data_IF_251279351480
#
_entry.id   IF_251279351480
#
_cell.length_a   1.000
_cell.length_b   1.000
_cell.length_c   1.000
_cell.angle_alpha   90.00
_cell.angle_beta   90.00
_cell.angle_gamma   90.00
#
_symmetry.space_group_name_H-M   'P 1'
#
loop_
_entity.id
_entity.type
_entity.pdbx_description
1 polymer ?
#
# COMPACT_ATOMS: atom_id res chain seq x y z
N UNK A 1 -14.13 -3.95 -52.84
CA UNK A 1 -13.31 -2.26 -52.69
C UNK A 1 -13.72 -1.87 -51.64
N UNK A 2 -13.30 -1.34 -50.36
CA UNK A 2 -13.70 -0.48 -49.78
C UNK A 2 -14.13 0.95 -49.89
N UNK A 3 -15.17 1.69 -50.14
CA UNK A 3 -14.90 2.49 -49.99
C UNK A 3 -14.83 3.69 -49.74
N UNK A 4 -13.15 4.62 -49.88
CA UNK A 4 -13.26 5.91 -49.04
C UNK A 4 -13.90 6.90 -48.90
N UNK A 5 -14.69 6.86 -47.55
CA UNK A 5 -15.53 7.90 -46.70
C UNK A 5 -14.46 9.50 -46.15
N UNK A 6 -14.83 10.08 -47.50
CA UNK A 6 -14.00 11.43 -47.25
C UNK A 6 -14.67 11.93 -45.83
N UNK A 7 -13.62 11.84 -44.96
CA UNK A 7 -13.97 12.76 -43.73
C UNK A 7 -14.17 14.29 -44.49
N UNK A 8 -15.13 15.49 -44.13
CA UNK A 8 -14.77 16.12 -43.62
C UNK A 8 -13.77 16.97 -42.57
N UNK A 9 -13.34 17.66 -42.91
CA UNK A 9 -12.52 19.10 -42.30
C UNK A 9 -13.02 19.10 -40.83
N UNK A 10 -12.30 18.46 -39.76
CA UNK A 10 -12.79 18.46 -38.28
C UNK A 10 -12.80 20.06 -38.00
N UNK A 11 -13.93 19.93 -37.51
CA UNK A 11 -14.58 21.70 -36.99
C UNK A 11 -13.48 22.06 -35.00
N UNK A 12 -13.17 23.09 -34.78
CA UNK A 12 -12.67 23.51 -33.91
C UNK A 12 -13.47 22.59 -32.58
N UNK A 13 -14.59 23.04 -32.50
CA UNK A 13 -15.79 22.21 -31.66
C UNK A 13 -15.25 20.67 -31.77
N UNK A 14 -15.15 19.94 -32.70
CA UNK A 14 -15.04 18.39 -32.43
C UNK A 14 -13.40 18.44 -31.97
N UNK A 15 -12.48 19.48 -32.29
CA UNK A 15 -10.86 19.20 -31.60
C UNK A 15 -10.72 19.43 -30.31
N UNK A 16 -11.76 20.30 -29.59
CA UNK A 16 -12.00 20.53 -28.52
C UNK A 16 -12.46 19.41 -27.08
N UNK A 17 -13.29 18.75 -27.68
CA UNK A 17 -13.84 17.77 -27.19
C UNK A 17 -13.08 16.34 -27.50
N UNK A 18 -12.30 16.21 -28.32
CA UNK A 18 -11.39 15.17 -28.56
C UNK A 18 -10.09 15.31 -27.74
N UNK A 19 -9.84 16.68 -27.22
CA UNK A 19 -9.28 16.71 -26.43
C UNK A 19 -9.46 17.03 -24.70
N UNK A 20 -10.78 16.51 -24.31
CA UNK A 20 -11.83 16.79 -23.75
C UNK A 20 -12.01 15.00 -22.89
N UNK A 21 -11.94 14.33 -24.16
CA UNK A 21 -12.01 13.01 -23.53
C UNK A 21 -10.52 12.36 -23.55
N UNK A 22 -9.95 13.10 -24.34
CA UNK A 22 -8.22 12.19 -24.28
C UNK A 22 -7.73 12.94 -22.85
N UNK A 23 -8.50 14.05 -22.34
CA UNK A 23 -7.86 14.37 -20.96
C UNK A 23 -8.48 13.24 -19.92
N UNK A 24 -10.18 13.18 -20.16
CA UNK A 24 -10.78 12.02 -19.11
C UNK A 24 -10.38 10.66 -19.00
N UNK A 25 -9.80 10.37 -20.24
CA UNK A 25 -8.97 8.69 -20.33
C UNK A 25 -8.14 9.13 -19.85
N UNK A 26 -6.98 10.04 -20.06
CA UNK A 26 -5.84 10.10 -19.59
C UNK A 26 -5.92 9.51 -18.16
N UNK A 27 -6.99 10.87 -17.13
CA UNK A 27 -7.11 10.91 -15.91
C UNK A 27 -7.45 9.39 -15.74
N UNK A 28 -8.68 8.58 -16.10
CA UNK A 28 -8.85 7.58 -15.96
C UNK A 28 -7.67 6.58 -15.76
N UNK A 29 -6.95 6.37 -16.47
CA UNK A 29 -5.99 5.87 -16.93
C UNK A 29 -4.18 6.03 -15.64
N UNK A 30 -4.27 7.22 -15.36
CA UNK A 30 -3.93 7.42 -14.10
C UNK A 30 -4.19 7.18 -12.79
N UNK A 31 -5.37 7.40 -12.71
CA UNK A 31 -6.00 6.90 -11.54
C UNK A 31 -5.96 4.84 -11.30
N UNK A 32 -6.36 4.72 -12.28
CA UNK A 32 -5.95 2.85 -12.57
C UNK A 32 -4.45 2.90 -12.17
N UNK A 33 -3.56 3.20 -12.83
CA UNK A 33 -2.55 3.01 -12.41
C UNK A 33 -1.90 3.05 -10.90
N UNK A 34 -2.10 4.25 -10.92
CA UNK A 34 -2.13 4.13 -8.71
C UNK A 34 -2.91 3.63 -7.95
N UNK A 35 -4.14 3.21 -8.48
CA UNK A 35 -5.26 2.06 -7.77
C UNK A 35 -4.17 0.77 -7.66
N UNK A 36 -3.48 0.37 -8.85
CA UNK A 36 -2.72 -0.59 -9.27
C UNK A 36 -1.48 -1.07 -8.10
N UNK A 37 -0.75 0.47 -8.39
CA UNK A 37 0.31 0.57 -7.19
C UNK A 37 -0.17 0.40 -5.88
N UNK A 38 -1.02 1.00 -5.09
CA UNK A 38 -1.36 0.90 -3.91
C UNK A 38 -1.73 -0.68 -3.32
N UNK A 39 -2.89 -1.29 -4.49
CA UNK A 39 -3.02 -2.79 -4.51
C UNK A 39 -1.82 -3.26 -4.33
N UNK A 40 -1.26 -3.74 -4.98
CA UNK A 40 0.33 -4.13 -5.21
C UNK A 40 1.67 -4.11 -3.88
N UNK A 41 1.60 -2.73 -3.34
CA UNK A 41 2.42 -2.55 -1.85
C UNK A 41 1.39 -3.11 -1.18
N UNK A 42 0.03 -3.50 -0.99
CA UNK A 42 -0.55 -4.52 0.23
C UNK A 42 -0.41 -5.55 0.32
N UNK A 43 0.06 -5.85 -1.02
CA UNK A 43 -0.22 -7.38 -1.29
C UNK A 43 0.94 -7.74 -0.56
N UNK A 44 1.91 -6.66 -1.33
CA UNK A 44 3.67 -7.43 -0.99
C UNK A 44 3.96 -7.13 0.25
N UNK A 45 2.79 -6.39 0.92
CA UNK A 45 3.06 -5.89 2.52
C UNK A 45 2.68 -7.34 3.25
N UNK A 46 1.04 -7.51 2.61
CA UNK A 46 0.27 -8.84 3.56
C UNK A 46 1.56 -10.24 3.22
N UNK A 47 1.84 -10.28 2.18
CA UNK A 47 2.89 -11.52 2.02
C UNK A 47 4.48 -11.43 2.90
N UNK A 48 4.75 -10.34 2.92
CA UNK A 48 6.18 -10.40 3.64
C UNK A 48 5.44 -10.33 5.20
N UNK A 49 4.81 -10.12 6.05
CA UNK A 49 4.03 -10.19 6.91
C UNK A 49 4.48 -11.14 7.37
N UNK A 50 2.67 -12.46 6.38
CA UNK A 50 3.33 -13.82 6.80
C UNK A 50 4.63 -14.40 7.04
N UNK A 51 5.11 -14.00 5.77
CA UNK A 51 6.67 -14.59 5.95
C UNK A 51 7.01 -14.76 7.23
N UNK A 52 7.25 -13.24 7.63
CA UNK A 52 7.66 -12.95 8.97
C UNK A 52 7.17 -14.11 10.33
N UNK A 53 5.82 -13.61 10.02
CA UNK A 53 5.36 -14.88 10.95
C UNK A 53 5.63 -16.21 10.86
N UNK A 54 5.81 -16.52 9.88
CA UNK A 54 5.78 -18.31 9.94
C UNK A 54 7.59 -18.80 10.72
N UNK A 55 8.64 -17.34 10.08
CA UNK A 55 10.12 -17.30 10.42
C UNK A 55 10.30 -17.39 11.64
N UNK A 56 9.06 -16.57 12.43
CA UNK A 56 9.66 -16.71 13.95
C UNK A 56 8.73 -17.76 14.89
N UNK A 57 7.56 -18.25 13.95
CA UNK A 57 7.21 -19.35 14.53
C UNK A 57 8.43 -20.72 14.57
N UNK A 58 8.54 -20.64 13.28
CA UNK A 58 10.08 -21.34 12.50
C UNK A 58 11.08 -21.57 14.02
N UNK A 59 11.52 -20.13 14.53
CA UNK A 59 12.51 -19.75 15.57
C UNK A 59 12.03 -20.16 17.09
N UNK A 60 10.82 -19.97 17.18
CA UNK A 60 10.26 -20.29 18.54
C UNK A 60 10.20 -22.10 18.75
N UNK A 61 10.05 -22.53 17.52
CA UNK A 61 10.14 -24.05 17.49
C UNK A 61 11.23 -24.26 17.92
N UNK A 62 12.49 -23.99 17.34
CA UNK A 62 13.85 -24.20 17.40
C UNK A 62 14.39 -23.81 19.24
N UNK A 63 13.70 -22.87 19.69
CA UNK A 63 14.23 -22.56 20.98
C UNK A 63 13.81 -23.24 22.03
N UNK A 64 12.21 -24.06 21.78
CA UNK A 64 11.54 -24.70 22.63
C UNK A 64 12.36 -25.82 22.40
N UNK A 65 12.78 -26.88 20.97
CA UNK A 65 13.43 -27.62 21.01
C UNK A 65 14.84 -27.52 22.00
N UNK A 66 15.60 -26.54 21.52
CA UNK A 66 16.63 -26.55 22.53
C UNK A 66 16.35 -26.88 24.13
N UNK A 67 15.65 -25.54 24.40
CA UNK A 67 15.63 -26.15 25.79
C UNK A 67 15.15 -27.53 26.18
N UNK A 68 14.01 -28.12 25.53
CA UNK A 68 14.06 -30.06 25.54
C UNK A 68 15.03 -30.03 25.53
N UNK A 69 16.20 -30.31 24.88
CA UNK A 69 17.97 -30.96 24.80
C UNK A 69 18.54 -30.67 25.97
N UNK A 70 18.04 -29.32 26.34
CA UNK A 70 19.06 -29.15 27.46
C UNK A 70 18.14 -29.59 28.65
N UNK A 71 17.33 -29.77 28.76
CA UNK A 71 16.62 -30.35 30.07
C UNK A 71 16.59 -31.83 29.77
N UNK A 72 16.92 -32.49 28.79
CA UNK A 72 17.47 -34.14 28.46
C UNK A 72 19.43 -34.34 29.15
N UNK A 73 20.00 -33.65 29.57
CA UNK A 73 21.12 -33.29 29.78
C UNK A 73 22.15 -33.10 28.58
N UNK A 74 21.40 -33.02 26.96
CA UNK A 74 22.40 -33.09 25.80
C UNK A 74 22.81 -31.78 26.05
N UNK A 75 23.94 -30.84 26.20
CA UNK A 75 24.40 -29.76 25.92
C UNK A 75 23.93 -29.41 24.50
N UNK A 76 23.39 -28.44 24.23
CA UNK A 76 22.78 -27.95 23.27
C UNK A 76 24.08 -26.63 22.42
N UNK A 77 25.03 -26.26 23.28
CA UNK A 77 26.04 -25.26 23.02
C UNK A 77 25.47 -24.17 22.36
N UNK A 78 24.19 -23.71 22.50
CA UNK A 78 23.70 -22.92 21.39
C UNK A 78 23.13 -21.95 23.21
N UNK A 79 24.13 -20.38 23.21
CA UNK A 79 23.19 -19.76 24.03
C UNK A 79 21.96 -18.73 23.73
N UNK A 80 20.98 -19.70 25.06
CA UNK A 80 19.46 -19.51 24.38
C UNK A 80 19.21 -17.91 24.66
N UNK A 81 20.08 -17.15 25.52
CA UNK A 81 19.51 -15.61 25.96
C UNK A 81 19.97 -14.38 25.53
N UNK A 82 20.52 -14.99 23.50
CA UNK A 82 20.86 -13.55 22.79
C UNK A 82 19.41 -12.50 23.01
N UNK A 83 20.08 -11.56 23.51
CA UNK A 83 18.78 -10.24 23.98
C UNK A 83 18.46 -10.04 21.88
N UNK A 84 19.17 -10.02 20.95
CA UNK A 84 18.67 -9.90 20.09
C UNK A 84 17.84 -10.76 19.26
N UNK A 85 17.28 -11.67 19.71
CA UNK A 85 16.62 -12.90 19.76
C UNK A 85 15.32 -12.90 20.32
N UNK A 86 15.59 -12.43 21.23
CA UNK A 86 14.42 -11.97 22.57
C UNK A 86 13.37 -10.68 21.60
N UNK A 87 14.45 -9.63 21.16
CA UNK A 87 14.10 -8.12 20.74
C UNK A 87 13.00 -8.92 19.80
N UNK A 88 13.52 -9.69 18.36
CA UNK A 88 13.03 -9.98 17.14
C UNK A 88 11.29 -10.95 17.44
N UNK A 89 11.52 -11.49 18.79
CA UNK A 89 9.96 -12.22 18.81
C UNK A 89 9.12 -11.82 19.50
N UNK A 90 9.59 -10.80 20.58
CA UNK A 90 8.51 -9.99 21.15
C UNK A 90 8.30 -8.51 20.09
N UNK A 91 9.21 -8.47 18.77
CA UNK A 91 9.20 -6.67 18.18
C UNK A 91 7.91 -6.97 17.70
N UNK A 92 6.67 -6.13 18.00
CA UNK A 92 5.46 -6.04 17.16
C UNK A 92 5.67 -5.81 15.76
N UNK A 93 5.16 -7.30 14.74
CA UNK A 93 5.45 -7.01 13.41
C UNK A 93 4.69 -5.22 12.77
N UNK A 94 6.00 -4.95 12.29
CA UNK A 94 5.47 -3.94 12.05
C UNK A 94 4.64 -2.72 12.39
N UNK A 95 4.23 -2.26 13.10
CA UNK A 95 2.38 -2.15 13.76
C UNK A 95 1.84 -1.68 12.11
N UNK A 96 1.42 -2.32 11.38
CA UNK A 96 0.51 -1.19 9.98
C UNK A 96 0.59 -0.17 10.00
N UNK A 97 1.30 0.85 9.60
CA UNK A 97 2.08 2.20 9.75
C UNK A 97 -0.04 2.62 10.22
N UNK A 98 0.10 3.34 11.12
CA UNK A 98 -1.02 3.94 11.56
C UNK A 98 -1.75 5.48 10.79
N UNK A 99 -0.94 5.14 9.29
CA UNK A 99 -1.32 6.49 8.63
C UNK A 99 -2.38 5.55 8.23
N UNK A 100 -3.66 6.82 8.87
CA UNK A 100 -4.57 7.18 8.53
C UNK A 100 -4.97 6.46 7.12
N UNK A 101 -5.85 5.48 7.14
CA UNK A 101 -6.44 4.67 5.75
C UNK A 101 -7.22 5.98 5.19
N UNK A 102 -7.30 7.32 4.28
CA UNK A 102 -8.25 7.85 4.24
C UNK A 102 -9.55 7.30 3.54
N UNK A 103 -10.47 7.43 3.97
CA UNK A 103 -11.67 6.79 3.94
C UNK A 103 -12.40 5.98 5.27
N UNK A 104 -12.06 5.31 6.36
CA UNK A 104 -11.63 4.11 6.46
C UNK A 104 -12.42 3.80 8.26
N UNK A 105 -11.95 5.13 9.28
CA UNK A 105 -11.44 4.94 10.42
C UNK A 105 -11.73 6.21 10.73
N UNK A 106 -11.62 7.76 10.61
CA UNK A 106 -12.03 9.10 10.98
C UNK A 106 -13.41 9.17 9.83
N UNK A 107 -14.54 8.64 10.23
CA UNK A 107 -15.85 9.91 9.84
C UNK A 107 -14.76 11.06 10.95
N UNK A 108 -14.46 11.77 9.71
CA UNK A 108 -14.67 13.12 10.56
C UNK A 108 -16.03 13.49 10.87
N UNK A 109 -16.54 13.47 11.80
CA UNK A 109 -17.73 13.24 12.43
C UNK A 109 -17.82 15.06 12.08
N UNK A 110 -18.06 15.41 10.74
CA UNK A 110 -19.37 16.00 10.37
C UNK A 110 -20.77 14.72 10.50
N UNK A 111 -20.93 14.56 11.55
CA UNK A 111 -21.69 15.55 12.98
C UNK A 111 -21.27 16.99 12.48
N UNK A 112 -22.20 17.43 11.22
CA UNK A 112 -23.76 16.87 11.17
C UNK A 112 -24.05 16.72 13.01
N UNK A 113 -23.90 17.12 13.61
CA UNK A 113 -24.09 18.08 14.78
C UNK A 113 -25.02 18.87 13.74
N UNK A 114 -26.51 18.69 13.49
CA UNK A 114 -27.41 19.64 13.66
C UNK A 114 -27.27 20.57 14.33
N UNK A 115 -26.57 21.40 14.61
CA UNK A 115 -26.34 22.28 15.35
C UNK A 115 -27.34 23.25 14.89
N UNK A 116 -28.71 22.60 15.59
CA UNK A 116 -29.73 23.72 15.63
C UNK A 116 -29.43 25.71 15.84
N UNK A 117 -27.89 25.86 15.84
CA UNK A 117 -27.44 26.74 15.96
C UNK A 117 -27.03 27.38 14.72
N UNK A 118 -28.65 27.02 13.44
CA UNK A 118 -28.86 28.26 13.12
C UNK A 118 -28.69 29.87 13.27
N UNK A 119 -27.52 30.27 12.61
CA UNK A 119 -28.65 31.94 12.57
C UNK A 119 -27.29 32.83 12.37
N UNK A 120 -25.61 32.71 12.60
CA UNK A 120 -24.93 34.16 12.60
C UNK A 120 -23.67 33.87 11.97
N UNK A 121 -23.24 32.74 11.24
CA UNK A 121 -22.27 32.74 10.26
C UNK A 121 -22.26 33.02 9.11
N UNK A 122 -23.79 32.57 8.50
CA UNK A 122 -24.24 33.38 7.43
C UNK A 122 -24.00 34.69 6.48
N UNK A 123 -24.91 35.69 7.50
CA UNK A 123 -24.90 36.78 7.49
C UNK A 123 -23.54 38.12 7.06
N UNK A 124 -22.47 36.92 7.36
CA UNK A 124 -20.89 38.07 7.29
C UNK A 124 -20.58 37.63 5.71
N UNK A 125 -21.04 36.96 4.92
CA UNK A 125 -20.72 36.83 3.48
C UNK A 125 -21.79 36.93 2.94
N UNK A 126 -23.04 37.65 3.00
CA UNK A 126 -24.09 37.96 2.27
C UNK A 126 -23.90 38.98 1.70
N UNK A 127 -22.74 39.75 1.74
CA UNK A 127 -22.50 41.40 0.95
C UNK A 127 -21.29 40.81 -0.23
N UNK A 128 -20.59 39.88 0.46
CA UNK A 128 -19.68 39.96 -0.88
C UNK A 128 -20.20 39.37 -2.21
N UNK A 129 -19.76 40.09 -2.90
CA UNK A 129 -19.82 40.17 -4.24
C UNK A 129 -19.74 38.46 -5.09
N UNK A 130 -20.09 38.00 -5.98
CA UNK A 130 -20.46 36.49 -6.33
C UNK A 130 -19.20 36.27 -7.10
N UNK A 131 -18.44 36.92 -8.05
CA UNK A 131 -16.81 36.76 -8.38
C UNK A 131 -15.82 36.46 -7.23
N UNK A 132 -16.25 37.00 -5.88
CA UNK A 132 -14.88 36.72 -4.91
C UNK A 132 -15.51 35.64 -3.94
N UNK A 133 -16.76 35.28 -4.28
CA UNK A 133 -17.37 34.24 -3.54
C UNK A 133 -16.67 32.99 -4.21
N UNK A 134 -16.71 32.87 -5.82
CA UNK A 134 -16.58 32.35 -7.15
C UNK A 134 -14.95 32.04 -7.10
N UNK A 135 -13.89 32.90 -6.13
CA UNK A 135 -12.71 33.02 -6.22
C UNK A 135 -12.09 32.52 -4.93
N UNK A 136 -13.05 32.42 -3.87
CA UNK A 136 -12.57 31.85 -2.51
C UNK A 136 -12.63 30.04 -2.72
N UNK A 137 -14.37 30.33 -3.35
CA UNK A 137 -14.64 28.71 -3.79
C UNK A 137 -13.32 27.46 -4.31
N UNK A 138 -12.46 28.56 -5.72
CA UNK A 138 -12.03 28.06 -6.49
C UNK A 138 -10.29 27.86 -5.51
N UNK A 139 -10.45 28.65 -4.89
CA UNK A 139 -9.29 28.73 -3.82
C UNK A 139 -9.01 27.56 -2.85
N UNK A 140 -10.09 27.39 -2.00
CA UNK A 140 -10.41 26.41 -1.42
C UNK A 140 -10.42 24.96 -1.85
N UNK A 141 -10.70 24.56 -3.60
CA UNK A 141 -10.79 23.49 -3.89
C UNK A 141 -9.48 23.20 -4.32
N UNK A 142 -8.52 24.18 -4.78
CA UNK A 142 -7.10 24.11 -4.71
C UNK A 142 -6.70 23.63 -3.94
N UNK A 143 -6.61 24.47 -2.60
CA UNK A 143 -5.91 24.12 -1.37
C UNK A 143 -6.62 22.33 -1.01
N UNK A 144 -7.92 21.89 -0.79
CA UNK A 144 -8.34 20.39 -0.80
C UNK A 144 -7.51 19.96 -1.84
N UNK A 145 -7.49 19.85 -3.49
CA UNK A 145 -6.73 18.76 -4.43
C UNK A 145 -5.36 18.92 -3.57
N UNK A 146 -4.64 20.26 -3.49
CA UNK A 146 -3.50 19.75 -2.80
C UNK A 146 -3.48 19.31 -1.74
N UNK A 147 -4.12 19.12 -0.92
CA UNK A 147 -3.66 18.45 0.63
C UNK A 147 -4.38 17.26 0.38
N UNK A 148 -4.86 16.62 -0.21
CA UNK A 148 -5.49 15.26 -0.94
C UNK A 148 -4.38 14.76 -1.59
N UNK A 149 -3.49 15.25 -2.75
CA UNK A 149 -2.58 14.53 -3.49
C UNK A 149 -1.40 14.90 -2.17
N UNK A 150 -1.01 15.09 -1.30
CA UNK A 150 -0.10 15.14 0.18
C UNK A 150 -0.45 14.03 1.05
N UNK A 151 -1.79 13.56 1.11
CA UNK A 151 -2.37 12.83 2.34
C UNK A 151 -2.11 11.41 1.43
N UNK A 152 -2.18 11.91 -0.03
CA UNK A 152 -1.99 10.02 -0.69
C UNK A 152 -0.47 10.47 -1.30
N UNK A 153 0.32 10.80 -0.95
CA UNK A 153 1.79 10.68 -1.86
C UNK A 153 1.98 10.21 -0.32
N UNK A 154 2.14 10.83 1.02
CA UNK A 154 2.85 10.48 2.17
C UNK A 154 1.87 8.86 2.83
N UNK A 155 0.76 8.58 2.42
CA UNK A 155 0.13 7.04 2.21
C UNK A 155 1.09 6.20 1.50
N UNK A 156 1.33 6.33 0.18
CA UNK A 156 2.13 5.62 -0.45
C UNK A 156 3.51 5.10 0.42
N UNK A 157 4.56 6.59 0.26
CA UNK A 157 5.67 6.80 0.89
C UNK A 157 5.96 6.39 2.25
N UNK A 158 5.15 5.76 3.32
CA UNK A 158 4.87 5.57 3.93
C UNK A 158 4.71 3.78 4.12
N UNK A 159 3.53 2.91 3.56
CA UNK A 159 3.63 1.65 2.91
C UNK A 159 4.85 1.02 2.23
N UNK A 160 5.43 2.01 1.17
CA UNK A 160 7.06 1.49 1.10
C UNK A 160 8.00 1.48 1.99
N UNK A 161 8.16 2.05 3.15
CA UNK A 161 9.01 2.25 4.17
C UNK A 161 8.45 0.89 5.11
N UNK A 162 6.94 0.70 5.64
CA UNK A 162 6.73 -0.25 6.08
C UNK A 162 6.81 -1.65 5.70
N UNK A 163 6.91 -1.69 4.23
CA UNK A 163 7.59 -2.84 3.68
C UNK A 163 8.67 -2.94 3.74
N UNK A 164 9.88 -1.62 3.87
CA UNK A 164 11.23 -1.97 4.23
C UNK A 164 11.84 -2.63 5.35
N UNK A 165 11.09 -2.10 6.06
CA UNK A 165 11.28 -2.25 7.54
C UNK A 165 10.79 -3.81 7.98
N UNK A 166 9.54 -4.51 7.36
CA UNK A 166 9.21 -5.51 7.27
C UNK A 166 10.60 -6.91 6.74
N UNK A 167 10.98 -6.47 5.66
CA UNK A 167 11.48 -7.20 4.95
C UNK A 167 13.09 -7.10 5.30
N UNK A 168 13.66 -5.97 6.16
CA UNK A 168 14.94 -5.93 7.02
C UNK A 168 14.80 -6.71 7.93
N UNK A 169 13.37 -6.95 8.77
CA UNK A 169 13.36 -8.25 9.88
C UNK A 169 13.05 -9.35 9.44
N UNK A 170 12.25 -9.53 8.46
CA UNK A 170 12.49 -10.91 7.91
C UNK A 170 13.75 -11.58 7.60
N UNK A 171 14.76 -10.56 7.00
CA UNK A 171 16.19 -10.84 6.59
C UNK A 171 16.95 -11.41 7.69
N UNK A 172 16.68 -10.57 8.71
CA UNK A 172 17.22 -10.96 10.02
C UNK A 172 16.83 -12.17 10.63
N UNK A 173 15.70 -12.39 11.06
CA UNK A 173 14.90 -13.84 11.16
C UNK A 173 15.45 -14.62 10.46
N UNK A 174 15.60 -14.97 9.03
CA UNK A 174 16.23 -15.59 7.90
C UNK A 174 17.48 -15.89 8.48
N UNK A 175 18.35 -14.75 8.71
CA UNK A 175 19.88 -15.00 9.38
C UNK A 175 20.16 -15.77 10.23
N UNK A 176 19.70 -15.53 11.31
CA UNK A 176 19.34 -16.51 12.63
C UNK A 176 18.71 -17.61 12.68
N UNK A 177 18.01 -18.46 11.94
CA UNK A 177 17.16 -19.07 11.74
C UNK A 177 18.53 -20.12 11.08
N UNK A 178 19.17 -19.32 9.53
CA UNK A 178 20.06 -20.08 9.23
C UNK A 178 21.37 -20.31 9.86
N UNK A 179 22.27 -19.62 10.45
CA UNK A 179 22.74 -19.63 11.90
C UNK A 179 22.98 -20.96 12.42
N UNK A 180 21.65 -20.83 13.04
CA UNK A 180 20.89 -22.06 13.66
C UNK A 180 21.34 -23.51 13.40
N UNK A 181 20.88 -23.24 11.81
CA UNK A 181 20.60 -24.98 10.93
C UNK A 181 22.03 -25.46 10.14
N UNK A 182 23.01 -24.73 10.65
CA UNK A 182 24.06 -24.99 10.34
C UNK A 182 24.99 -26.54 10.31
N UNK A 183 25.00 -26.54 11.80
CA UNK A 183 25.76 -27.43 12.47
C UNK A 183 24.97 -28.97 13.48
N UNK A 184 23.83 -27.94 14.14
CA UNK A 184 23.18 -29.15 15.11
C UNK A 184 22.41 -30.26 14.91
N UNK A 185 21.24 -30.17 14.00
CA UNK A 185 20.44 -31.10 13.12
C UNK A 185 21.31 -32.15 13.02
N UNK A 186 22.49 -32.24 11.95
CA UNK A 186 23.46 -32.85 11.01
C UNK A 186 24.12 -34.09 12.32
N UNK A 187 24.64 -33.04 13.13
CA UNK A 187 25.25 -33.66 14.32
C UNK A 187 24.74 -34.55 15.49
N UNK A 188 23.77 -33.86 15.62
CA UNK A 188 22.47 -35.19 16.34
C UNK A 188 21.90 -36.41 15.68
N UNK A 189 21.64 -36.11 14.36
CA UNK A 189 21.80 -37.15 13.52
C UNK A 189 22.76 -38.36 12.71
N UNK A 190 24.17 -37.51 13.32
CA UNK A 190 25.34 -38.60 13.53
C UNK A 190 25.46 -38.76 14.88
N UNK A 191 25.35 -38.45 15.70
CA UNK A 191 25.73 -38.64 17.57
C UNK A 191 24.81 -40.19 17.32
N UNK A 192 23.35 -40.13 16.68
CA UNK A 192 22.32 -40.90 16.88
C UNK A 192 22.76 -42.48 16.01
N UNK A 193 23.38 -42.25 15.15
CA UNK A 193 24.08 -43.30 14.16
C UNK A 193 24.72 -43.79 15.22
N UNK A 194 25.78 -43.22 15.77
CA UNK A 194 26.42 -43.91 16.24
C UNK A 194 26.10 -44.95 17.28
N UNK A 195 25.44 -44.07 18.10
CA UNK A 195 24.88 -45.02 19.05
C UNK A 195 23.56 -46.35 19.05
N UNK A 196 23.55 -45.94 17.77
CA UNK A 196 22.54 -46.96 17.26
C UNK A 196 23.33 -48.51 16.48
N UNK A 197 24.54 -47.74 15.92
CA UNK A 197 25.72 -49.04 16.27
C UNK A 197 26.04 -50.36 17.48
N UNK A 198 25.63 -49.38 18.73
CA UNK A 198 25.93 -49.84 20.19
C UNK A 198 24.43 -50.76 20.35
N UNK A 199 23.64 -50.09 19.92
CA UNK A 199 22.23 -50.80 19.94
C UNK A 199 22.15 -52.02 18.86
N UNK A 200 22.81 -52.26 17.93
CA UNK A 200 23.07 -53.51 17.11
C UNK A 200 23.92 -54.88 17.90
N UNK A 201 24.36 -54.61 18.24
CA UNK A 201 25.29 -55.93 18.81
C UNK A 201 24.41 -56.80 20.29
N UNK A 202 23.74 -55.93 20.86
CA UNK A 202 22.70 -56.26 22.02
C UNK A 202 21.63 -56.95 21.40
N UNK A 203 21.13 -56.61 19.91
CA UNK A 203 19.64 -57.40 19.26
C UNK A 203 19.82 -58.71 18.99
N UNK A 204 21.13 -59.25 18.56
CA UNK A 204 21.14 -60.51 17.79
C UNK A 204 20.80 -61.70 19.19
N UNK A 205 20.54 -61.05 20.34
CA UNK A 205 20.32 -62.60 21.15
C UNK A 205 18.99 -62.86 21.42
N UNK A 206 18.17 -62.31 20.76
CA UNK A 206 16.84 -62.42 21.16
C UNK A 206 15.25 -62.08 19.98
N UNK A 207 15.40 -62.68 19.10
CA UNK A 207 14.29 -62.46 18.01
C UNK A 207 13.39 -63.59 17.66
N UNK A 208 13.03 -64.40 18.85
CA UNK A 208 12.00 -65.31 19.23
C UNK A 208 10.67 -64.88 19.22
N UNK A 209 9.56 -64.75 18.32
CA UNK A 209 8.13 -64.86 18.24
C UNK A 209 7.68 -63.56 19.04
N UNK A 210 7.27 -62.92 17.74
CA UNK A 210 5.61 -62.13 18.21
C UNK A 210 5.32 -61.95 16.57
N UNK A 211 4.14 -62.93 16.34
CA UNK A 211 3.23 -63.43 15.63
C UNK A 211 2.67 -62.04 15.00
N UNK A 212 2.05 -61.78 13.82
CA UNK A 212 0.69 -61.45 13.31
C UNK A 212 -0.25 -60.70 14.38
N UNK A 213 -0.15 -59.29 13.93
CA UNK A 213 -1.45 -58.46 13.70
C UNK A 213 -1.38 -57.41 12.87
N UNK A 214 -1.91 -57.95 11.65
CA UNK A 214 -2.61 -57.82 10.71
C UNK A 214 -4.50 -56.97 11.34
N UNK A 215 -3.88 -55.71 10.97
CA UNK A 215 -5.29 -55.38 11.89
C UNK A 215 -5.70 -53.58 10.73
N UNK A 216 -6.76 -54.19 9.61
CA UNK A 216 -7.14 -53.75 8.60
C UNK A 216 -6.85 -52.14 9.60
N UNK A 217 -7.32 -50.87 8.80
CA UNK A 217 -7.85 -49.21 8.53
C UNK A 217 -8.29 -49.10 7.51
N UNK A 218 -9.66 -49.80 7.25
CA UNK A 218 -10.36 -49.09 5.89
C UNK A 218 -10.20 -47.60 6.36
N UNK A 219 -10.00 -46.95 4.95
CA UNK A 219 -10.78 -46.05 4.00
C UNK A 219 -11.38 -44.71 4.74
N UNK A 220 -11.01 -43.65 5.09
CA UNK A 220 -12.11 -42.53 4.86
C UNK A 220 -11.09 -41.61 4.04
N UNK A 221 -11.47 -41.50 2.88
CA UNK A 221 -11.43 -40.74 1.63
C UNK A 221 -12.48 -39.50 2.28
N UNK A 222 -12.17 -38.07 3.00
CA UNK A 222 -12.97 -37.31 3.27
C UNK A 222 -12.15 -36.08 1.98
N UNK A 223 -12.93 -36.36 1.00
CA UNK A 223 -12.97 -35.53 -0.71
C UNK A 223 -13.76 -34.20 0.54
N UNK A 224 -12.89 -33.30 0.93
CA UNK A 224 -13.64 -32.02 1.16
C UNK A 224 -13.84 -31.08 -0.10
N UNK A 225 -15.04 -31.61 -0.69
CA UNK A 225 -15.99 -30.68 -1.66
C UNK A 225 -15.81 -29.28 -1.30
N UNK A 226 -14.66 -28.34 -2.15
CA UNK A 226 -14.46 -27.04 -2.15
C UNK A 226 -15.52 -26.73 -3.17
N UNK A 227 -17.03 -25.99 -2.07
CA UNK A 227 -18.47 -25.45 -3.09
C UNK A 227 -17.51 -24.31 -3.38
N UNK A 228 -17.75 -24.80 -5.44
CA UNK A 228 -18.37 -23.68 -6.05
C UNK A 228 -17.96 -22.34 -5.82
N UNK A 229 -16.73 -21.89 -6.62
CA UNK A 229 -17.17 -20.42 -7.63
C UNK A 229 -18.09 -20.29 -8.06
N UNK A 230 -19.09 -19.98 -7.47
CA UNK A 230 -20.16 -19.64 -8.52
C UNK A 230 -20.62 -18.41 -9.34
N UNK A 231 -20.00 -18.52 -10.04
CA UNK A 231 -20.42 -17.74 -11.70
C UNK A 231 -21.38 -16.42 -11.15
N UNK A 232 -20.78 -14.89 -10.66
CA UNK A 232 -21.26 -13.62 -10.50
C UNK A 232 -20.95 -13.07 -12.30
N UNK A 233 -21.20 -14.17 -13.50
CA UNK A 233 -22.03 -13.35 -14.52
C UNK A 233 -23.77 -13.52 -14.73
N UNK A 234 -24.05 -12.59 -14.82
CA UNK A 234 -25.44 -12.18 -15.54
C UNK A 234 -26.60 -11.91 -14.47
N UNK A 235 -26.94 -10.81 -14.44
CA UNK A 235 -28.17 -10.03 -14.28
C UNK A 235 -28.04 -8.55 -13.23
N UNK A 236 -28.47 -7.29 -14.24
CA UNK A 236 -29.81 -7.00 -15.21
C UNK A 236 -30.74 -7.09 -14.12
N UNK A 237 -30.43 -6.02 -13.40
CA UNK A 237 -31.99 -5.57 -12.93
C UNK A 237 -31.98 -5.03 -11.46
N UNK A 238 -32.81 -4.08 -10.86
CA UNK A 238 -33.23 -3.36 -9.64
C UNK A 238 -32.01 -2.11 -9.27
N UNK A 239 -32.44 -0.78 -9.22
CA UNK A 239 -33.22 0.06 -9.04
C UNK A 239 -34.22 -0.25 -7.71
N UNK A 240 -33.53 -0.42 -6.87
CA UNK A 240 -33.45 -0.06 -5.26
C UNK A 240 -33.95 1.32 -5.20
N UNK A 241 -35.16 1.69 -5.58
CA UNK A 241 -35.15 3.12 -5.05
C UNK A 241 -35.76 2.97 -3.41
N UNK A 242 -34.66 3.94 -2.60
CA UNK A 242 -34.73 3.87 -1.28
C UNK A 242 -36.03 4.73 -1.04
N UNK A 243 -37.30 4.57 -1.24
CA UNK A 243 -38.68 4.80 -0.49
C UNK A 243 -38.17 5.83 0.83
N UNK A 244 -38.27 7.25 0.02
CA UNK A 244 -38.21 8.40 1.17
C UNK A 244 -39.68 9.27 0.86
N UNK A 245 -40.22 8.91 2.52
CA UNK A 245 -41.79 9.57 2.27
C UNK A 245 -42.00 10.75 1.73
N UNK A 246 -42.38 11.22 0.45
CA UNK A 246 -43.03 12.72 0.30
C UNK A 246 -44.03 12.82 0.75
N UNK A 247 -43.61 13.56 1.80
CA UNK A 247 -44.99 14.29 2.55
C UNK A 247 -45.14 15.75 1.56
N UNK A 248 -46.20 15.78 1.16
CA UNK A 248 -45.98 17.16 0.48
C UNK A 248 -46.81 17.82 1.44
N UNK A 249 -45.98 18.95 1.06
CA UNK A 249 -46.82 20.37 0.99
C UNK A 249 -46.79 20.52 0.03
N UNK A 250 -47.96 21.06 -0.93
CA UNK A 250 -48.35 21.95 -1.75
C UNK A 250 -48.25 23.10 -1.28
N UNK A 251 -46.75 23.90 -1.88
CA UNK A 251 -47.54 25.32 -1.72
C UNK A 251 -47.01 25.88 -3.13
N UNK A 252 -48.45 26.15 -3.44
CA UNK A 252 -48.44 27.02 -4.55
C UNK A 252 -48.08 28.45 -5.02
N UNK A 253 -46.74 28.55 -5.32
CA UNK A 253 -45.87 29.95 -4.78
C UNK A 253 -45.47 30.52 -6.49
N UNK A 254 -47.00 30.34 -7.15
CA UNK A 254 -46.60 31.73 -8.53
C UNK A 254 -45.43 32.83 -8.52
N UNK A 255 -44.74 33.15 -8.90
CA UNK A 255 -44.12 33.49 -9.17
C UNK A 255 -43.34 33.81 -10.48
N UNK A 256 -44.16 33.87 -12.30
CA UNK A 256 -43.69 34.88 -13.06
C UNK A 256 -42.89 35.96 -12.72
N UNK A 257 -41.74 36.50 -13.38
CA UNK A 257 -41.38 37.55 -13.27
C UNK A 257 -39.50 37.06 -14.10
N UNK A 258 -39.64 37.50 -15.15
CA UNK A 258 -39.14 38.50 -16.37
C UNK A 258 -37.20 38.41 -15.69
N UNK A 259 -36.80 37.73 -16.79
CA UNK A 259 -35.28 38.20 -16.73
C UNK A 259 -35.41 38.49 -18.34
N UNK A 260 -35.86 39.72 -18.87
CA UNK A 260 -35.57 40.11 -20.52
C UNK A 260 -33.96 40.59 -20.31
N UNK A 261 -32.96 39.93 -20.51
CA UNK A 261 -31.61 39.94 -20.94
C UNK A 261 -31.53 40.35 -22.27
N UNK A 262 -32.26 41.72 -22.50
CA UNK A 262 -32.18 42.54 -24.30
C UNK A 262 -30.47 43.32 -23.78
N UNK A 263 -29.24 43.18 -24.73
CA UNK A 263 -28.48 43.54 -25.32
C UNK A 263 -27.76 44.95 -24.97
N UNK A 264 -26.29 44.31 -24.64
CA UNK A 264 -25.32 45.63 -24.87
C UNK A 264 -24.14 45.11 -25.88
N UNK A 265 -24.56 45.59 -27.71
CA UNK A 265 -23.38 45.61 -28.36
C UNK A 265 -22.84 46.57 -27.71
N UNK A 266 -21.58 45.99 -27.05
CA UNK A 266 -20.34 47.06 -26.66
C UNK A 266 -19.24 46.64 -27.64
N UNK A 267 -18.88 47.60 -28.91
CA UNK A 267 -18.14 48.14 -29.70
C UNK A 267 -17.24 48.26 -29.05
N UNK A 268 -16.46 47.79 -28.72
CA UNK A 268 -14.81 48.50 -28.09
C UNK A 268 -13.72 48.31 -28.90
N UNK A 269 -13.14 49.45 -29.56
CA UNK A 269 -11.99 49.19 -30.54
C UNK A 269 -10.63 48.55 -30.25
N UNK A 270 -9.80 48.42 -31.96
CA UNK A 270 -8.09 48.16 -31.80
C UNK A 270 -7.51 48.31 -30.38
N UNK A 271 -7.25 47.25 -29.94
CA UNK A 271 -5.91 47.58 -28.97
C UNK A 271 -4.73 46.59 -29.67
N UNK A 272 -3.79 46.59 -30.40
CA UNK A 272 -2.67 45.68 -30.38
C UNK A 272 -2.04 45.92 -30.00
N UNK A 273 -1.32 44.77 -28.95
CA UNK A 273 -0.39 44.65 -28.00
C UNK A 273 0.61 44.81 -29.29
N UNK A 274 1.28 45.95 -28.87
CA UNK A 274 2.37 46.29 -29.36
C UNK A 274 3.43 45.74 -28.95
N UNK A 275 4.17 44.48 -29.00
CA UNK A 275 5.22 43.86 -28.49
C UNK A 275 6.61 44.65 -28.22
N UNK A 276 7.10 44.38 -26.87
CA UNK A 276 8.31 45.53 -26.56
C UNK A 276 9.07 44.60 -26.54
N UNK A 277 10.24 44.67 -27.71
CA UNK A 277 11.26 44.62 -27.60
C UNK A 277 12.00 43.34 -26.77
N UNK A 278 12.21 42.27 -28.02
CA UNK A 278 13.37 41.10 -27.54
C UNK A 278 14.57 41.84 -27.12
N UNK A 279 14.71 41.32 -25.67
CA UNK A 279 16.39 41.33 -24.96
C UNK A 279 17.47 40.85 -25.94
N UNK A 280 17.91 41.22 -26.83
CA UNK A 280 19.59 40.54 -27.22
C UNK A 280 19.96 39.97 -26.23
N UNK A 281 19.71 38.78 -26.25
CA UNK A 281 21.00 37.62 -25.17
C UNK A 281 22.20 37.67 -26.18
N UNK A 282 22.86 38.26 -25.27
CA UNK A 282 24.76 38.23 -25.92
C UNK A 282 24.76 36.95 -25.58
N UNK A 283 25.48 35.97 -26.01
CA UNK A 283 26.28 34.86 -26.14
C UNK A 283 27.34 35.10 -24.81
N UNK A 284 26.36 34.46 -23.87
CA UNK A 284 27.05 33.80 -22.82
C UNK A 284 27.69 32.02 -23.22
N UNK A 285 29.24 32.14 -23.38
CA UNK A 285 30.08 31.42 -23.50
C UNK A 285 29.38 30.25 -22.83
N UNK A 286 29.54 29.09 -23.08
CA UNK A 286 29.22 27.81 -22.29
C UNK A 286 30.58 27.21 -22.32
N UNK A 287 31.26 27.19 -20.75
CA UNK A 287 32.67 26.55 -20.45
C UNK A 287 32.39 25.05 -20.24
N UNK A 288 33.27 24.69 -21.38
CA UNK A 288 33.32 23.17 -21.40
C UNK A 288 33.52 22.98 -20.27
N UNK A 289 33.53 21.98 -19.05
CA UNK A 289 33.89 21.10 -18.21
C UNK A 289 34.39 19.87 -19.20
N UNK A 290 35.61 20.00 -19.47
CA UNK A 290 36.55 18.74 -20.27
C UNK A 290 36.93 18.62 -18.34
N UNK A 291 37.35 17.32 -18.08
CA UNK A 291 38.36 17.04 -16.62
C UNK A 291 38.02 16.14 -16.10
N UNK A 292 38.06 15.09 -16.23
CA UNK A 292 38.98 14.41 -15.39
C UNK A 292 38.90 14.24 -13.72
N UNK A 293 38.65 13.44 -13.42
CA UNK A 293 39.15 11.92 -13.13
C UNK A 293 39.91 11.99 -11.91
N UNK A 294 39.85 10.76 -11.30
CA UNK A 294 40.07 10.22 -9.50
C UNK A 294 39.52 10.28 -8.38
N UNK A 295 39.03 10.29 -7.57
CA UNK A 295 40.06 8.64 -7.27
C UNK A 295 39.34 8.40 -5.57
N UNK A 296 39.97 7.45 -5.03
CA UNK A 296 40.18 6.74 -3.71
C UNK A 296 39.18 7.43 -2.65
N UNK A 297 38.28 6.69 -2.10
CA UNK A 297 39.12 5.69 -1.01
C UNK A 297 39.08 6.80 0.64
N UNK A 298 38.02 6.87 1.08
CA UNK A 298 38.35 6.92 3.18
C UNK A 298 37.28 5.77 3.35
N UNK A 299 37.73 4.63 3.85
CA UNK A 299 37.70 3.97 5.04
C UNK A 299 38.17 4.81 6.18
N UNK A 300 36.71 5.16 6.86
CA UNK A 300 36.94 5.51 7.94
C UNK A 300 37.31 4.39 9.35
N UNK A 301 39.08 3.80 9.17
CA UNK A 301 39.19 3.16 10.43
C UNK A 301 39.72 3.91 11.43
N UNK A 302 38.98 4.15 12.63
CA UNK A 302 39.50 4.76 13.89
C UNK A 302 38.90 3.44 14.78
N UNK A 303 39.47 2.63 15.46
CA UNK A 303 40.75 2.90 16.71
C UNK A 303 39.74 3.73 17.79
N UNK A 304 39.72 2.66 19.26
CA UNK A 304 40.80 2.02 19.83
C UNK A 304 40.30 1.33 20.97
N UNK A 305 41.03 0.19 21.39
CA UNK A 305 40.83 -0.73 22.60
C UNK A 305 41.09 0.92 23.82
N UNK A 306 40.01 0.49 24.92
CA UNK A 306 40.93 1.00 26.09
C UNK A 306 40.15 -0.05 27.09
N UNK A 307 40.62 -1.13 27.21
CA UNK A 307 40.36 -2.24 28.40
C UNK A 307 40.66 -1.28 29.71
N UNK A 308 40.15 -1.30 30.62
CA UNK A 308 40.48 -0.84 31.91
C UNK A 308 39.25 -1.65 32.97
N UNK A 309 40.18 -2.62 33.93
CA UNK A 309 39.87 -3.56 34.90
C UNK A 309 39.34 -4.93 34.46
#
# INVERSE_FOLDING_TARGET
MPLSVKRGPVTQADRDDLRRERNRAHARKTRERKKMRLEALTIEFEILKSQGLNLRQQLRAKQTASILLNLSGADSGIDEDDPEVQQLLRGTMARTPEVFVPGTGAKIDDEDSDDEGGGKRSKRNANMSQEMRLSIRRERNKMHAKATRERKKAYLDAMEKAISIVNDENSRLSKMLGNASAPSIMTIMTSMKADKSLVQEIGEADSGVVEDLEEDHQAEGGERHSPMMKEFEREGGGLGSSAVSDDGEDVDGDNDDNDSTSGEQGSVAGGAPQNPSSPQMHGMITPSVSGSGGGSGNESLSDDESEDM
#
